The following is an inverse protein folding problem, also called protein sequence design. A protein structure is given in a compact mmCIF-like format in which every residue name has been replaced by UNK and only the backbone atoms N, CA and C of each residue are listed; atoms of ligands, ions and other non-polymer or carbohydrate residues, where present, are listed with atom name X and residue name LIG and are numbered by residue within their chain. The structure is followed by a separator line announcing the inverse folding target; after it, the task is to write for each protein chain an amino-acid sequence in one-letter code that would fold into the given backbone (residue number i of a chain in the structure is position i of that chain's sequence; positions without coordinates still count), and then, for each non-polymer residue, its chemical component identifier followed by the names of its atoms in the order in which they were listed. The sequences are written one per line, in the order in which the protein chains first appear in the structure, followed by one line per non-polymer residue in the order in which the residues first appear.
data_IF_459050755921
#
_entry.id   IF_459050755921
#
_cell.length_a   1.000
_cell.length_b   1.000
_cell.length_c   1.000
_cell.angle_alpha   90.00
_cell.angle_beta   90.00
_cell.angle_gamma   90.00
#
_symmetry.space_group_name_H-M   'P 1'
#
loop_
_entity.id
_entity.type
_entity.pdbx_description
1 polymer ?
#
# COMPACT_ATOMS: atom_id res chain seq x y z
N UNK A 1 -8.56 -9.97 -69.48
CA UNK A 1 -8.56 -10.49 -68.87
C UNK A 1 -10.27 -9.81 -68.12
N UNK A 2 -11.47 -10.32 -68.73
CA UNK A 2 -11.54 -11.43 -69.53
C UNK A 2 -12.19 -12.35 -68.12
N UNK A 3 -13.47 -12.59 -67.90
CA UNK A 3 -14.55 -12.77 -68.69
C UNK A 3 -15.65 -13.00 -67.98
N UNK A 4 -17.39 -12.28 -68.43
CA UNK A 4 -18.71 -12.59 -67.82
C UNK A 4 -18.77 -13.77 -67.06
N UNK A 5 -20.25 -13.30 -66.70
CA UNK A 5 -21.38 -12.51 -67.72
C UNK A 5 -22.26 -12.09 -67.06
N UNK A 6 -22.98 -11.10 -67.72
CA UNK A 6 -24.44 -10.67 -67.25
C UNK A 6 -25.31 -10.87 -67.32
N UNK A 7 -26.89 -10.63 -66.78
CA UNK A 7 -28.55 -11.30 -66.75
C UNK A 7 -28.76 -10.26 -67.54
N UNK A 8 -30.04 -10.41 -67.75
CA UNK A 8 -31.12 -9.75 -67.73
C UNK A 8 -32.90 -10.48 -67.27
N UNK A 9 -33.48 -9.90 -66.20
CA UNK A 9 -35.18 -9.52 -66.94
C UNK A 9 -36.15 -10.90 -66.67
N UNK A 10 -37.20 -10.98 -66.37
CA UNK A 10 -38.39 -10.05 -66.92
C UNK A 10 -39.45 -10.51 -67.97
N UNK A 11 -40.18 -11.79 -67.43
CA UNK A 11 -41.89 -10.69 -68.01
C UNK A 11 -42.62 -11.29 -67.54
N UNK A 12 -43.72 -10.69 -67.49
CA UNK A 12 -45.51 -11.41 -67.53
C UNK A 12 -46.12 -10.59 -68.63
N UNK A 13 -47.55 -10.54 -69.01
CA UNK A 13 -48.61 -11.30 -68.42
C UNK A 13 -49.03 -12.13 -69.56
N UNK A 14 -50.52 -12.27 -69.71
CA UNK A 14 -51.60 -12.79 -70.37
C UNK A 14 -51.91 -14.15 -70.89
N UNK A 15 -53.23 -14.26 -71.38
CA UNK A 15 -54.57 -13.50 -71.19
C UNK A 15 -55.59 -14.49 -72.12
N UNK A 16 -56.78 -14.89 -71.32
CA UNK A 16 -58.23 -14.96 -72.50
C UNK A 16 -57.85 -15.93 -73.61
N UNK A 17 -58.82 -16.31 -73.95
CA UNK A 17 -59.92 -16.75 -74.90
C UNK A 17 -61.08 -17.71 -74.93
N UNK A 18 -62.46 -17.87 -74.87
CA UNK A 18 -63.20 -18.77 -75.35
C UNK A 18 -63.38 -19.46 -77.34
N UNK A 19 -64.02 -19.99 -77.33
CA UNK A 19 -65.68 -20.00 -77.57
C UNK A 19 -66.33 -21.06 -77.57
N UNK A 20 -68.07 -20.97 -77.15
CA UNK A 20 -68.92 -21.76 -77.33
C UNK A 20 -69.17 -21.95 -79.05
N UNK A 21 -70.30 -22.69 -79.71
CA UNK A 21 -71.19 -23.20 -79.83
C UNK A 21 -72.53 -23.97 -80.17
N UNK A 22 -73.29 -24.28 -79.90
CA UNK A 22 -74.31 -25.03 -80.38
C UNK A 22 -74.82 -25.94 -81.50
N UNK A 23 -75.90 -27.05 -81.29
CA UNK A 23 -77.00 -27.05 -81.01
C UNK A 23 -77.64 -28.03 -81.19
N UNK A 24 -78.41 -29.33 -80.95
CA UNK A 24 -79.74 -30.29 -81.41
C UNK A 24 -80.37 -31.20 -80.64
N UNK A 25 -81.43 -31.34 -80.97
CA UNK A 25 -82.52 -32.01 -80.39
C UNK A 25 -82.55 -33.72 -80.14
N UNK A 26 -83.04 -34.08 -79.23
CA UNK A 26 -84.42 -34.98 -79.63
C UNK A 26 -84.95 -35.65 -78.01
N UNK A 27 -86.23 -35.38 -77.17
CA UNK A 27 -86.88 -36.44 -76.13
C UNK A 27 -87.06 -38.00 -76.97
N UNK A 28 -87.27 -38.84 -76.23
CA UNK A 28 -88.06 -38.84 -75.30
C UNK A 28 -87.35 -40.02 -74.09
N UNK A 29 -88.52 -39.89 -72.83
CA UNK A 29 -88.51 -40.44 -71.79
C UNK A 29 -89.40 -42.12 -71.71
N UNK A 30 -89.24 -42.83 -71.06
CA UNK A 30 -88.13 -42.86 -69.46
C UNK A 30 -87.97 -44.40 -69.12
N UNK A 31 -87.01 -44.78 -68.42
CA UNK A 31 -87.45 -46.20 -67.96
C UNK A 31 -86.62 -46.12 -65.94
N UNK A 32 -86.83 -46.80 -65.28
CA UNK A 32 -86.52 -46.51 -63.53
C UNK A 32 -85.91 -47.70 -63.78
N UNK A 33 -84.36 -46.73 -62.29
CA UNK A 33 -83.66 -47.78 -61.51
C UNK A 33 -83.48 -47.12 -59.98
N UNK A 34 -83.12 -48.21 -59.21
CA UNK A 34 -83.74 -47.97 -58.01
C UNK A 34 -82.45 -47.12 -57.13
N UNK A 35 -82.99 -46.05 -56.38
CA UNK A 35 -82.35 -45.78 -54.85
C UNK A 35 -80.86 -46.72 -54.47
N UNK A 36 -79.48 -45.46 -53.89
CA UNK A 36 -78.86 -45.78 -52.29
C UNK A 36 -77.95 -44.66 -52.75
N UNK A 37 -78.51 -44.12 -51.95
CA UNK A 37 -77.30 -42.95 -50.67
C UNK A 37 -78.12 -42.32 -49.82
N UNK A 38 -77.96 -42.39 -48.38
CA UNK A 38 -77.85 -41.34 -47.90
C UNK A 38 -76.59 -41.68 -46.50
N UNK A 39 -75.76 -42.07 -47.61
CA UNK A 39 -73.91 -42.31 -46.96
C UNK A 39 -73.50 -41.23 -46.69
N UNK A 40 -73.98 -40.22 -47.38
CA UNK A 40 -73.03 -38.93 -47.00
C UNK A 40 -74.08 -38.36 -45.28
N UNK A 41 -75.09 -38.59 -45.04
CA UNK A 41 -75.75 -38.20 -43.50
C UNK A 41 -75.46 -39.04 -42.76
N UNK A 42 -74.88 -40.43 -42.82
CA UNK A 42 -73.82 -41.19 -41.78
C UNK A 42 -72.80 -40.77 -41.48
N UNK A 43 -72.00 -40.99 -42.78
CA UNK A 43 -70.14 -40.55 -42.32
C UNK A 43 -70.27 -38.90 -41.83
N UNK A 44 -71.22 -37.80 -42.37
CA UNK A 44 -70.87 -36.46 -41.55
C UNK A 44 -70.70 -36.31 -39.98
N UNK A 45 -71.62 -37.12 -39.56
CA UNK A 45 -71.94 -36.79 -37.79
C UNK A 45 -70.53 -37.37 -37.37
N UNK A 46 -70.26 -38.59 -38.11
CA UNK A 46 -68.50 -39.65 -37.15
C UNK A 46 -67.38 -38.66 -37.89
N UNK A 47 -67.61 -37.97 -38.74
CA UNK A 47 -66.32 -36.98 -39.36
C UNK A 47 -66.52 -35.68 -38.38
N UNK A 48 -67.67 -35.32 -38.13
CA UNK A 48 -67.35 -34.41 -36.78
C UNK A 48 -67.20 -35.28 -35.11
N UNK A 49 -67.34 -36.50 -34.87
CA UNK A 49 -67.09 -36.95 -33.46
C UNK A 49 -65.26 -36.80 -33.94
N UNK A 50 -64.87 -37.49 -35.07
CA UNK A 50 -63.99 -37.64 -35.25
C UNK A 50 -62.74 -36.21 -34.98
N UNK A 51 -63.15 -35.21 -35.91
CA UNK A 51 -62.52 -33.69 -35.41
C UNK A 51 -62.72 -33.26 -34.14
N UNK A 52 -63.72 -33.75 -33.39
CA UNK A 52 -63.88 -33.28 -32.00
C UNK A 52 -63.00 -33.90 -31.11
N UNK A 53 -62.37 -35.32 -31.48
CA UNK A 53 -61.74 -35.88 -30.85
C UNK A 53 -60.13 -35.21 -30.96
N UNK A 54 -60.00 -35.06 -32.33
CA UNK A 54 -58.90 -34.11 -33.00
C UNK A 54 -58.90 -33.23 -32.27
N UNK A 55 -59.71 -32.24 -32.23
CA UNK A 55 -60.09 -30.88 -31.38
C UNK A 55 -59.27 -31.19 -29.98
N UNK A 56 -60.49 -32.00 -28.77
CA UNK A 56 -59.85 -32.25 -28.00
C UNK A 56 -58.13 -33.03 -27.81
N UNK A 57 -57.70 -33.70 -28.33
CA UNK A 57 -56.43 -34.19 -28.24
C UNK A 57 -55.13 -33.19 -28.71
N UNK A 58 -55.49 -31.76 -29.72
CA UNK A 58 -54.72 -31.08 -29.88
C UNK A 58 -54.70 -30.43 -28.63
N UNK A 59 -56.23 -29.85 -28.27
CA UNK A 59 -55.75 -28.80 -26.99
C UNK A 59 -55.17 -29.37 -25.40
N UNK A 60 -55.18 -30.95 -25.38
CA UNK A 60 -54.71 -31.56 -24.31
C UNK A 60 -52.81 -31.79 -24.67
N UNK A 61 -52.37 -31.26 -26.05
CA UNK A 61 -51.40 -31.66 -26.40
C UNK A 61 -50.55 -30.30 -26.18
N UNK A 62 -51.61 -29.19 -26.23
CA UNK A 62 -51.37 -27.79 -26.06
C UNK A 62 -51.19 -27.14 -24.64
N UNK A 63 -51.86 -27.80 -24.23
CA UNK A 63 -52.18 -27.58 -22.50
C UNK A 63 -50.86 -28.17 -22.00
N UNK A 64 -50.89 -28.93 -22.28
CA UNK A 64 -49.49 -29.77 -21.31
C UNK A 64 -47.62 -29.69 -22.12
N UNK A 65 -47.53 -28.71 -23.67
CA UNK A 65 -47.04 -28.29 -23.90
C UNK A 65 -46.59 -27.04 -23.26
N UNK A 66 -48.08 -26.16 -23.04
CA UNK A 66 -47.59 -25.13 -22.00
C UNK A 66 -47.11 -25.20 -20.99
N UNK A 67 -47.38 -26.08 -20.06
CA UNK A 67 -46.98 -26.81 -18.34
C UNK A 67 -45.53 -26.67 -18.98
N UNK A 68 -45.16 -27.61 -19.95
CA UNK A 68 -43.40 -27.90 -19.97
C UNK A 68 -42.86 -26.71 -20.13
N UNK A 69 -43.62 -25.82 -20.85
CA UNK A 69 -42.56 -24.66 -21.06
C UNK A 69 -42.67 -23.59 -19.69
N UNK A 70 -43.42 -23.61 -18.80
CA UNK A 70 -43.16 -23.12 -17.84
C UNK A 70 -42.46 -23.55 -16.64
N UNK A 71 -42.66 -25.17 -16.62
CA UNK A 71 -41.71 -25.93 -16.02
C UNK A 71 -40.28 -25.55 -16.37
N UNK A 72 -39.96 -25.34 -17.38
CA UNK A 72 -38.16 -25.34 -18.46
C UNK A 72 -38.14 -24.06 -18.12
N UNK A 73 -39.30 -23.13 -18.02
CA UNK A 73 -38.72 -21.47 -17.77
C UNK A 73 -38.55 -21.17 -15.81
N UNK A 74 -39.32 -22.21 -15.24
CA UNK A 74 -38.98 -22.17 -13.91
C UNK A 74 -37.57 -22.87 -13.76
N UNK A 75 -37.08 -23.74 -14.36
CA UNK A 75 -36.19 -24.15 -14.32
C UNK A 75 -34.83 -23.61 -14.46
N UNK A 76 -35.12 -22.85 -15.50
CA UNK A 76 -33.96 -21.83 -16.05
C UNK A 76 -33.41 -20.87 -14.90
N UNK A 77 -34.84 -20.09 -14.26
CA UNK A 77 -35.17 -18.95 -13.14
C UNK A 77 -34.06 -19.77 -12.40
N UNK A 78 -34.47 -21.25 -11.84
CA UNK A 78 -33.75 -21.64 -10.81
C UNK A 78 -32.11 -21.71 -10.62
N UNK A 79 -32.20 -22.60 -11.66
CA UNK A 79 -30.53 -22.50 -12.24
C UNK A 79 -30.25 -21.02 -12.42
N UNK A 80 -30.48 -19.96 -12.65
CA UNK A 80 -29.80 -18.40 -12.66
C UNK A 80 -29.70 -18.19 -11.05
N UNK A 81 -31.07 -18.25 -10.44
CA UNK A 81 -30.77 -18.24 -8.74
C UNK A 81 -29.73 -18.76 -8.00
N UNK A 82 -29.46 -20.49 -8.43
CA UNK A 82 -28.63 -20.91 -7.77
C UNK A 82 -27.41 -20.65 -8.33
N UNK A 83 -26.71 -19.98 -9.47
CA UNK A 83 -25.77 -19.72 -10.11
C UNK A 83 -25.47 -18.38 -9.03
N UNK A 84 -25.99 -17.55 -8.94
CA UNK A 84 -26.26 -16.22 -8.18
C UNK A 84 -25.49 -16.36 -6.91
N UNK A 85 -26.08 -17.46 -6.32
CA UNK A 85 -25.67 -18.40 -4.93
C UNK A 85 -24.21 -18.78 -4.85
N UNK A 86 -23.94 -19.11 -5.67
CA UNK A 86 -22.91 -19.81 -5.63
C UNK A 86 -21.73 -18.35 -5.76
N UNK A 87 -21.92 -17.34 -6.71
CA UNK A 87 -21.23 -16.39 -6.77
C UNK A 87 -21.26 -15.54 -5.83
N UNK A 88 -22.15 -15.53 -4.72
CA UNK A 88 -22.16 -15.00 -3.37
C UNK A 88 -21.35 -15.78 -2.10
N UNK A 89 -21.11 -17.06 -2.46
CA UNK A 89 -20.78 -17.62 -1.69
C UNK A 89 -18.82 -17.75 -1.94
N UNK A 90 -18.74 -17.95 -3.38
CA UNK A 90 -17.32 -17.50 -3.57
C UNK A 90 -16.91 -15.87 -2.96
N UNK A 91 -17.59 -14.89 -3.18
CA UNK A 91 -17.60 -13.52 -2.70
C UNK A 91 -17.26 -13.34 -1.28
N UNK A 92 -17.66 -14.21 -0.48
CA UNK A 92 -17.78 -13.85 1.02
C UNK A 92 -16.46 -14.86 1.51
N UNK A 93 -16.30 -16.11 0.92
CA UNK A 93 -15.08 -16.67 1.32
C UNK A 93 -13.72 -15.89 0.42
N UNK A 94 -14.03 -15.01 -0.29
CA UNK A 94 -12.85 -13.54 -0.99
C UNK A 94 -12.57 -12.91 0.53
N UNK A 95 -13.63 -12.45 0.73
CA UNK A 95 -13.56 -11.69 1.99
C UNK A 95 -13.02 -11.76 3.23
N UNK A 96 -13.75 -12.96 3.02
CA UNK A 96 -12.85 -13.84 4.74
C UNK A 96 -11.80 -14.24 4.84
N UNK A 97 -10.96 -14.24 3.49
CA UNK A 97 -9.69 -14.41 3.11
C UNK A 97 -8.83 -13.36 3.49
N UNK A 98 -9.55 -11.79 2.79
CA UNK A 98 -8.71 -10.54 3.01
C UNK A 98 -8.81 -9.95 4.39
N UNK A 99 -9.92 -10.65 4.93
CA UNK A 99 -9.89 -10.26 6.20
C UNK A 99 -9.04 -10.96 7.59
N UNK A 100 -8.93 -12.12 7.83
CA UNK A 100 -7.94 -12.48 8.13
C UNK A 100 -6.52 -12.17 7.57
N UNK A 101 -6.37 -11.66 6.07
CA UNK A 101 -5.14 -11.10 5.96
C UNK A 101 -4.61 -10.14 6.59
N UNK A 102 -5.82 -8.91 6.42
CA UNK A 102 -5.54 -7.49 6.87
C UNK A 102 -5.28 -7.91 8.25
N UNK A 103 -5.89 -8.71 9.48
CA UNK A 103 -5.63 -8.93 10.96
C UNK A 103 -4.46 -9.09 10.90
N UNK A 104 -3.58 -10.41 10.11
CA UNK A 104 -2.17 -10.76 10.18
C UNK A 104 -1.05 -9.43 9.93
N UNK A 105 -1.88 -8.70 8.86
CA UNK A 105 -0.70 -7.29 8.62
C UNK A 105 -0.75 -6.21 9.88
N UNK A 106 -2.04 -6.45 10.28
CA UNK A 106 -2.34 -4.97 11.45
C UNK A 106 -1.70 -5.67 12.61
N UNK A 107 -2.06 -6.86 13.45
CA UNK A 107 -0.82 -7.06 14.09
C UNK A 107 0.54 -7.19 14.37
N UNK A 108 0.91 -7.28 12.74
CA UNK A 108 2.68 -7.02 12.56
C UNK A 108 2.86 -6.19 13.17
N UNK A 109 2.19 -4.85 12.03
CA UNK A 109 2.34 -3.52 11.97
C UNK A 109 2.01 -2.85 13.80
N UNK A 110 1.26 -3.37 14.66
CA UNK A 110 1.65 -3.04 15.97
C UNK A 110 2.48 -3.21 16.22
N UNK A 111 3.31 -4.59 16.50
CA UNK A 111 4.48 -4.97 16.46
C UNK A 111 5.51 -4.32 16.43
N UNK A 112 6.08 -4.01 14.79
CA UNK A 112 6.52 -3.40 14.44
C UNK A 112 6.74 -1.89 14.61
N UNK A 113 5.49 -0.98 14.89
CA UNK A 113 5.44 0.07 15.86
C UNK A 113 6.16 -0.11 17.18
N UNK A 114 5.61 -1.19 18.10
CA UNK A 114 6.16 -0.81 19.73
C UNK A 114 7.73 -0.92 19.34
N UNK A 115 8.40 -1.81 18.91
CA UNK A 115 9.87 -2.23 17.82
C UNK A 115 10.43 -0.41 17.84
N UNK A 116 9.75 -0.16 17.16
CA UNK A 116 10.04 1.47 16.46
C UNK A 116 10.12 2.43 17.98
N UNK A 117 9.14 2.02 18.67
CA UNK A 117 9.09 3.11 19.97
C UNK A 117 9.93 2.83 21.27
N UNK A 118 10.52 1.75 21.25
CA UNK A 118 11.46 1.12 22.06
C UNK A 118 12.65 1.63 21.64
N UNK A 119 12.96 1.35 20.15
CA UNK A 119 14.40 1.95 19.97
C UNK A 119 14.45 3.67 19.75
N UNK A 120 13.14 4.11 19.48
CA UNK A 120 13.45 5.52 19.63
C UNK A 120 13.35 5.85 21.42
N UNK A 121 13.27 5.35 22.71
CA UNK A 121 13.15 5.98 24.04
C UNK A 121 14.99 5.50 24.08
N UNK A 122 15.18 4.49 23.76
CA UNK A 122 17.19 3.78 23.53
C UNK A 122 17.77 5.11 23.21
N UNK A 123 17.41 5.32 21.39
CA UNK A 123 18.33 6.14 20.76
C UNK A 123 17.98 7.93 21.26
N UNK A 124 17.23 8.49 22.54
CA UNK A 124 16.95 9.54 23.27
C UNK A 124 18.04 8.90 24.61
N UNK A 125 18.01 7.98 24.99
CA UNK A 125 18.87 8.03 26.28
C UNK A 125 20.62 8.09 25.75
N UNK A 126 20.98 6.77 24.97
CA UNK A 126 22.15 7.58 24.07
C UNK A 126 22.54 8.91 23.86
N UNK A 127 21.61 9.39 23.46
CA UNK A 127 21.86 11.01 22.58
C UNK A 127 21.99 12.07 24.19
N UNK A 128 21.17 11.49 24.96
CA UNK A 128 21.27 12.53 26.36
C UNK A 128 22.58 12.30 27.34
N UNK A 129 23.42 11.04 27.09
CA UNK A 129 24.59 10.63 27.20
C UNK A 129 25.71 11.23 26.94
N UNK A 130 25.35 10.77 25.15
CA UNK A 130 26.67 11.20 24.75
C UNK A 130 26.79 12.73 24.37
N UNK A 131 25.65 13.48 24.62
CA UNK A 131 26.02 15.26 25.06
C UNK A 131 26.45 15.11 26.29
N UNK A 132 26.12 14.75 27.77
CA UNK A 132 26.97 15.04 28.80
C UNK A 132 28.30 14.45 29.14
N UNK A 133 28.14 13.60 27.78
CA UNK A 133 30.58 13.19 27.53
C UNK A 133 31.08 14.27 26.57
N UNK A 134 30.03 14.98 25.27
CA UNK A 134 30.54 16.37 24.86
C UNK A 134 30.86 17.44 25.71
N UNK A 135 29.41 17.73 26.49
CA UNK A 135 29.71 18.46 27.54
C UNK A 135 31.08 18.63 28.90
N UNK A 136 31.54 17.46 29.07
CA UNK A 136 32.98 16.62 29.56
C UNK A 136 34.26 17.00 29.36
N UNK A 137 34.19 16.48 28.04
CA UNK A 137 35.36 17.34 26.81
C UNK A 137 35.56 18.82 26.42
N UNK A 138 34.52 19.34 26.23
CA UNK A 138 34.28 21.04 26.62
C UNK A 138 34.78 21.60 27.60
N UNK A 139 34.65 21.28 28.80
CA UNK A 139 34.80 21.27 30.16
C UNK A 139 36.35 20.68 30.30
N UNK A 140 37.06 20.19 29.63
CA UNK A 140 38.40 19.10 29.89
C UNK A 140 38.87 19.92 29.10
N UNK A 141 38.73 20.83 27.84
CA UNK A 141 39.41 21.31 26.83
C UNK A 141 39.32 22.75 27.27
N UNK A 142 38.75 23.70 28.19
CA UNK A 142 38.17 24.84 28.36
C UNK A 142 39.63 24.62 30.00
N UNK A 143 39.97 23.95 30.58
CA UNK A 143 40.96 23.86 31.47
C UNK A 143 42.26 23.87 31.06
N UNK A 144 42.33 23.01 29.90
CA UNK A 144 43.49 22.71 29.20
C UNK A 144 44.01 24.18 28.40
N UNK A 145 43.07 24.64 28.04
CA UNK A 145 43.08 26.25 27.58
C UNK A 145 43.50 27.17 28.45
N UNK A 146 43.16 27.35 29.34
CA UNK A 146 43.50 27.73 30.92
C UNK A 146 45.31 27.65 31.03
N UNK A 147 45.56 26.41 31.37
CA UNK A 147 47.10 25.97 31.58
C UNK A 147 47.91 26.25 30.55
N UNK A 148 47.09 26.70 29.22
CA UNK A 148 47.79 26.65 28.08
C UNK A 148 48.47 28.69 27.98
N UNK A 149 47.52 29.42 28.33
CA UNK A 149 47.22 30.59 28.70
C UNK A 149 48.41 30.89 29.83
N UNK A 150 48.25 30.27 30.89
CA UNK A 150 49.15 30.31 32.04
C UNK A 150 50.53 30.21 31.86
N UNK A 151 50.64 28.71 31.35
CA UNK A 151 51.89 28.73 30.41
C UNK A 151 52.86 29.51 30.18
N UNK A 152 52.41 30.00 28.91
CA UNK A 152 52.84 30.95 28.22
C UNK A 152 53.12 32.01 28.91
N UNK A 153 52.41 32.52 29.76
CA UNK A 153 52.33 33.96 30.23
C UNK A 153 53.79 33.79 31.29
N UNK A 154 54.02 32.68 32.01
CA UNK A 154 55.36 32.05 32.88
C UNK A 154 56.58 32.46 31.99
N UNK A 155 56.39 31.47 30.77
CA UNK A 155 57.38 31.64 29.83
C UNK A 155 57.84 33.17 29.17
N UNK A 156 56.68 33.94 29.24
CA UNK A 156 57.25 34.96 28.83
C UNK A 156 57.65 36.04 29.74
N UNK A 157 57.19 35.94 31.22
CA UNK A 157 57.94 36.67 32.21
C UNK A 157 59.24 36.11 32.89
N UNK A 158 59.92 34.51 32.07
CA UNK A 158 61.20 33.85 32.36
C UNK A 158 61.78 34.81 31.49
N UNK A 159 61.33 34.84 30.12
CA UNK A 159 62.31 34.96 28.69
C UNK A 159 62.41 37.04 28.93
N UNK A 160 61.27 37.77 29.79
CA UNK A 160 61.50 39.01 30.26
C UNK A 160 63.06 39.32 31.14
N UNK A 161 62.98 38.65 32.39
CA UNK A 161 63.78 38.63 33.18
C UNK A 161 65.52 37.54 33.11
N UNK A 162 64.76 36.63 32.57
CA UNK A 162 66.32 35.78 31.91
C UNK A 162 66.19 34.61 33.09
N UNK A 163 64.80 34.37 33.54
CA UNK A 163 64.87 33.40 34.82
C UNK A 163 63.68 34.23 35.95
N UNK A 164 63.84 33.45 37.13
CA UNK A 164 62.85 33.91 38.22
C UNK A 164 63.60 34.68 38.97
N UNK A 165 64.35 36.16 38.31
CA UNK A 165 65.19 37.14 39.38
C UNK A 165 63.98 37.96 39.19
N UNK A 166 64.77 39.27 40.30
CA UNK A 166 63.49 40.13 40.24
C UNK A 166 62.16 40.38 39.83
N UNK A 167 61.44 39.47 39.98
CA UNK A 167 60.09 39.40 39.69
C UNK A 167 59.36 40.25 40.28
N UNK A 168 58.25 40.92 39.93
CA UNK A 168 57.60 42.14 40.96
C UNK A 168 55.68 41.45 40.99
N UNK A 169 55.83 42.35 42.18
CA UNK A 169 54.48 41.58 42.81
C UNK A 169 53.10 42.02 41.64
N UNK A 170 53.49 42.97 40.45
CA UNK A 170 52.17 43.04 39.54
C UNK A 170 52.18 41.54 38.70
N UNK A 171 53.46 41.16 38.48
CA UNK A 171 53.63 39.62 37.68
C UNK A 171 53.60 38.41 38.70
N UNK A 172 53.58 38.83 40.06
CA UNK A 172 52.98 37.98 41.04
C UNK A 172 51.57 37.23 40.70
N UNK A 173 51.05 38.93 41.00
CA UNK A 173 49.62 38.77 40.86
C UNK A 173 48.78 38.29 39.51
N UNK A 174 49.05 38.68 38.44
CA UNK A 174 49.09 38.35 37.28
C UNK A 174 49.35 36.84 36.91
N UNK A 175 49.77 36.61 37.61
CA UNK A 175 50.58 34.60 37.19
C UNK A 175 49.42 34.01 38.09
N UNK A 176 49.08 34.08 39.58
CA UNK A 176 48.94 33.87 40.48
C UNK A 176 46.92 33.82 39.85
N UNK A 177 46.63 35.24 39.67
CA UNK A 177 45.06 35.45 38.74
C UNK A 177 45.22 34.18 37.31
N UNK A 178 45.86 33.78 36.95
CA UNK A 178 45.77 33.34 35.84
C UNK A 178 45.81 31.70 36.52
N UNK A 179 46.99 31.38 37.37
CA UNK A 179 46.59 30.04 37.90
C UNK A 179 45.51 29.38 38.67
N UNK A 180 44.90 30.47 39.47
CA UNK A 180 43.33 30.52 39.82
C UNK A 180 42.33 30.34 38.70
N UNK A 181 42.27 30.59 37.63
CA UNK A 181 41.52 30.92 36.28
C UNK A 181 41.12 29.33 35.81
N UNK A 182 42.34 28.06 36.13
CA UNK A 182 42.58 26.92 36.19
C UNK A 182 41.42 25.92 37.27
N UNK A 183 41.32 26.35 38.41
CA UNK A 183 40.72 25.88 38.96
C UNK A 183 42.26 24.60 39.84
N UNK A 184 42.73 25.24 39.41
CA UNK A 184 43.63 23.79 40.22
C UNK A 184 44.41 24.74 41.52
N UNK A 185 44.63 24.05 42.67
CA UNK A 185 44.99 24.93 43.77
C UNK A 185 46.50 24.28 43.61
N UNK A 186 46.88 23.63 43.47
CA UNK A 186 48.33 22.78 43.26
C UNK A 186 49.01 23.87 42.35
N UNK A 187 48.48 24.25 40.88
CA UNK A 187 48.84 25.36 40.47
C UNK A 187 48.97 26.46 41.32
N UNK A 188 48.47 27.27 41.71
CA UNK A 188 48.54 27.92 42.76
C UNK A 188 49.43 28.50 43.98
N UNK A 189 49.65 27.09 44.45
CA UNK A 189 50.18 26.73 45.36
C UNK A 189 52.02 26.90 44.89
N UNK A 190 52.32 26.32 43.55
CA UNK A 190 53.40 26.31 42.83
C UNK A 190 53.73 27.44 42.09
N UNK A 191 52.87 28.65 41.93
CA UNK A 191 53.00 29.76 41.45
C UNK A 191 53.50 30.91 43.10
N UNK A 192 52.66 30.49 44.00
CA UNK A 192 52.75 31.23 45.25
C UNK A 192 54.30 31.09 46.10
N UNK A 193 54.56 29.58 46.04
CA UNK A 193 56.19 29.19 45.97
C UNK A 193 57.27 29.99 45.15
N UNK A 194 57.05 29.58 44.53
CA UNK A 194 58.09 30.17 43.22
C UNK A 194 58.51 31.00 43.26
N UNK A 195 57.41 32.29 43.83
CA UNK A 195 57.83 33.32 43.70
C UNK A 195 57.98 34.00 45.28
N UNK A 196 57.49 33.34 46.26
CA UNK A 196 57.80 33.93 47.56
C UNK A 196 59.20 32.97 48.46
N UNK A 197 59.25 32.20 47.79
CA UNK A 197 60.34 31.19 48.60
C UNK A 197 61.89 31.64 47.91
N UNK A 198 62.51 32.25 48.04
CA UNK A 198 63.83 32.83 47.18
C UNK A 198 64.84 32.16 47.52
N UNK A 199 64.91 31.40 48.60
CA UNK A 199 65.84 30.27 48.71
C UNK A 199 65.77 29.12 48.31
N UNK A 200 65.45 28.65 47.14
CA UNK A 200 64.77 27.78 46.07
C UNK A 200 65.41 28.13 44.75
N UNK A 201 66.44 27.15 44.09
CA UNK A 201 66.97 27.58 43.02
C UNK A 201 66.03 27.86 42.02
N UNK A 202 66.46 28.98 40.66
CA UNK A 202 65.43 29.22 40.02
C UNK A 202 64.91 28.66 39.18
N UNK A 203 65.31 27.07 38.63
CA UNK A 203 65.37 26.09 37.83
C UNK A 203 64.34 24.74 38.56
N UNK A 204 64.85 25.16 40.17
CA UNK A 204 63.64 23.91 41.00
C UNK A 204 62.55 25.15 40.66
N UNK A 205 62.87 26.01 41.04
CA UNK A 205 61.17 27.11 41.10
C UNK A 205 60.11 26.74 39.80
N UNK A 206 60.92 27.13 38.99
CA UNK A 206 60.26 26.92 37.35
C UNK A 206 59.57 25.34 37.02
N UNK A 207 60.65 24.56 37.64
CA UNK A 207 60.31 22.68 37.33
C UNK A 207 58.82 22.46 37.91
N UNK A 208 58.82 22.90 39.32
CA UNK A 208 57.94 22.88 40.39
C UNK A 208 56.32 23.17 39.98
N UNK A 209 56.39 24.90 38.87
CA UNK A 209 55.57 25.49 38.25
C UNK A 209 55.04 24.34 36.70
N UNK A 210 56.24 23.38 36.10
CA UNK A 210 56.15 22.97 34.72
C UNK A 210 55.51 21.57 35.53
N UNK A 211 55.80 21.24 36.44
CA UNK A 211 55.34 19.67 37.39
C UNK A 211 53.84 19.91 37.30
N UNK A 212 53.31 20.87 38.05
CA UNK A 212 52.19 21.30 38.40
C UNK A 212 51.29 21.46 37.19
N UNK A 213 51.75 22.34 36.25
CA UNK A 213 50.99 22.43 34.69
C UNK A 213 51.03 21.13 34.24
N UNK A 214 51.70 20.13 34.27
CA UNK A 214 51.66 19.08 33.28
C UNK A 214 50.80 17.75 33.76
N UNK A 215 50.71 18.08 35.61
CA UNK A 215 49.81 17.18 36.50
C UNK A 215 48.28 17.63 35.91
N UNK A 216 48.55 19.30 36.01
CA UNK A 216 47.51 19.56 36.04
C UNK A 216 46.33 19.18 34.20
N UNK A 217 46.88 19.20 33.33
CA UNK A 217 47.09 19.15 32.44
C UNK A 217 46.74 17.49 32.17
N UNK A 218 47.32 16.83 32.57
CA UNK A 218 46.91 15.23 32.35
C UNK A 218 45.83 14.98 33.42
N UNK A 219 45.56 15.66 34.10
CA UNK A 219 43.93 15.42 35.45
C UNK A 219 43.14 15.73 33.93
N UNK A 220 42.90 16.48 32.93
CA UNK A 220 41.84 16.98 31.99
C UNK A 220 42.06 16.43 30.90
N UNK A 221 42.80 15.62 30.43
CA UNK A 221 42.89 14.61 29.34
C UNK A 221 42.00 13.36 29.57
#
# INVERSE_FOLDING_TARGET
MSEQNAPPETESPESETTPYPKTGEEKPEPKKEKKKMPQLLFCLPVCFLLFAVSAVAVYLYLDKRSDYNKLSSDNSSLQTELDKYSNYTETIEGYETEITTLEEENDKLEEDKKELTDKNADLKEDKKDLNAEVDTYEQKQAKISAYNVFLKYVVDVVNTHGGFINLTDAEYQLARQKAQATGDNDLVSAVDTAWNNTELDQVLRFMNILDAVVSGINKNI
#
